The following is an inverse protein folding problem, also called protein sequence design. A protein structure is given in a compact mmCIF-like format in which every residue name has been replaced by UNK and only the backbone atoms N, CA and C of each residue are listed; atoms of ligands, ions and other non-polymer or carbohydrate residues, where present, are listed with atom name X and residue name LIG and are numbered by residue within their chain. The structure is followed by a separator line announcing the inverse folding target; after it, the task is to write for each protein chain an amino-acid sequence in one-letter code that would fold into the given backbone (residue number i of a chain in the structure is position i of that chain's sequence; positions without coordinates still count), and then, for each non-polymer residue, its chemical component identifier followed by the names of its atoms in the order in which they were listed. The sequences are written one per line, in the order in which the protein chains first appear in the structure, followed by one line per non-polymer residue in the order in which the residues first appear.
data_IF_218538130311
#
_entry.id   IF_218538130311
#
_cell.length_a   1.000
_cell.length_b   1.000
_cell.length_c   1.000
_cell.angle_alpha   90.00
_cell.angle_beta   90.00
_cell.angle_gamma   90.00
#
_symmetry.space_group_name_H-M   'P 1'
#
loop_
_entity.id
_entity.type
_entity.pdbx_description
1 polymer ?
#
# COMPACT_ATOMS: atom_id res chain seq x y z
N UNK A 1 3.81 -10.76 -0.43
CA UNK A 1 3.83 -10.87 -1.26
C UNK A 1 2.94 -11.52 -1.72
N UNK A 2 2.79 -13.19 -1.96
CA UNK A 2 2.43 -14.03 -2.43
C UNK A 2 0.92 -14.62 -1.15
N UNK A 3 1.29 -14.75 0.06
CA UNK A 3 0.39 -14.61 1.48
C UNK A 3 -0.50 -13.14 1.18
N UNK A 4 0.02 -11.89 1.10
CA UNK A 4 -1.18 -10.85 0.81
C UNK A 4 -1.98 -11.04 -0.26
N UNK A 5 -1.28 -11.43 -1.82
CA UNK A 5 -2.04 -11.55 -2.86
C UNK A 5 -3.05 -12.69 -3.17
N UNK A 6 -3.19 -13.51 -1.47
CA UNK A 6 -4.12 -14.43 -2.08
C UNK A 6 -5.12 -14.28 -1.13
N UNK A 7 -4.65 -13.28 0.12
CA UNK A 7 -5.99 -12.92 0.70
C UNK A 7 -6.77 -12.04 0.48
N UNK A 8 -6.54 -11.01 -0.37
CA UNK A 8 -6.52 -9.69 -0.75
C UNK A 8 -7.61 -10.34 -2.09
N UNK A 9 -6.99 -10.80 -3.06
CA UNK A 9 -7.66 -11.47 -4.15
C UNK A 9 -8.64 -12.75 -4.07
N UNK A 10 -9.73 -12.60 -4.02
CA UNK A 10 -10.74 -14.41 -4.18
C UNK A 10 -10.00 -15.13 -5.10
N UNK A 11 -9.12 -15.17 -5.21
CA UNK A 11 -8.72 -16.25 -6.83
C UNK A 11 -9.64 -17.47 -6.73
N UNK A 12 -10.38 -17.81 -5.83
CA UNK A 12 -11.43 -18.76 -6.24
C UNK A 12 -12.63 -18.68 -7.05
N UNK A 13 -12.79 -17.30 -6.85
CA UNK A 13 -14.42 -16.69 -7.50
C UNK A 13 -13.34 -16.14 -9.12
N UNK A 14 -12.00 -16.24 -9.80
CA UNK A 14 -12.28 -16.09 -10.59
C UNK A 14 -11.77 -16.71 -11.51
N UNK A 15 -12.48 -18.19 -11.74
CA UNK A 15 -12.55 -19.44 -12.96
C UNK A 15 -12.91 -18.84 -13.87
N UNK A 16 -11.81 -17.42 -14.88
CA UNK A 16 -11.73 -17.63 -16.35
C UNK A 16 -11.36 -18.80 -16.89
N UNK A 17 -11.83 -19.42 -17.82
CA UNK A 17 -11.39 -20.45 -18.01
C UNK A 17 -10.33 -20.14 -19.46
N UNK A 18 -9.51 -19.01 -19.63
CA UNK A 18 -8.64 -18.45 -20.46
C UNK A 18 -7.80 -18.33 -19.47
N UNK A 19 -6.70 -18.70 -19.95
CA UNK A 19 -5.36 -18.75 -18.99
C UNK A 19 -4.44 -17.54 -19.24
N UNK A 20 -4.65 -16.99 -20.34
CA UNK A 20 -4.07 -15.58 -20.70
C UNK A 20 -4.56 -14.69 -19.65
N UNK A 21 -5.79 -14.71 -19.42
CA UNK A 21 -6.47 -13.50 -18.72
C UNK A 21 -6.17 -13.78 -17.33
N UNK A 22 -6.16 -15.28 -16.25
CA UNK A 22 -5.78 -15.47 -15.22
C UNK A 22 -4.51 -14.64 -15.45
N UNK A 23 -3.04 -15.29 -16.00
CA UNK A 23 -2.02 -14.55 -16.32
C UNK A 23 -1.84 -13.16 -16.01
N UNK A 24 -2.58 -12.46 -17.24
CA UNK A 24 -2.45 -11.06 -17.18
C UNK A 24 -3.13 -10.45 -15.67
N UNK A 25 -4.18 -10.87 -14.78
CA UNK A 25 -4.59 -10.43 -13.57
C UNK A 25 -3.40 -10.85 -12.62
N UNK A 26 -2.51 -12.08 -12.29
CA UNK A 26 -1.12 -12.20 -11.86
C UNK A 26 -0.66 -11.04 -11.82
N UNK A 27 -0.10 -10.93 -13.50
CA UNK A 27 0.97 -9.80 -13.55
C UNK A 27 0.73 -8.36 -13.07
N UNK A 28 -0.89 -7.77 -13.31
CA UNK A 28 -0.97 -6.65 -13.07
C UNK A 28 -1.70 -6.74 -11.81
N UNK A 29 -1.83 -7.83 -10.97
CA UNK A 29 -1.71 -8.03 -9.34
C UNK A 29 -0.37 -7.62 -8.34
N UNK A 30 0.42 -8.15 -9.49
CA UNK A 30 2.28 -8.46 -8.48
C UNK A 30 2.39 -6.79 -8.90
N UNK A 31 2.36 -6.62 -10.16
CA UNK A 31 2.66 -4.67 -10.54
C UNK A 31 1.81 -3.92 -9.40
N UNK A 32 0.75 -3.60 -9.50
CA UNK A 32 0.36 -2.86 -7.94
C UNK A 32 0.63 -3.09 -6.60
N UNK A 33 1.03 -4.35 -6.06
CA UNK A 33 2.04 -4.64 -5.05
C UNK A 33 3.16 -4.05 -4.94
N UNK A 34 4.16 -4.13 -6.02
CA UNK A 34 5.60 -3.57 -6.00
C UNK A 34 5.37 -1.93 -5.83
N UNK A 35 4.45 -1.69 -6.66
CA UNK A 35 4.29 -0.57 -6.75
C UNK A 35 3.89 0.62 -5.46
N UNK A 36 3.16 -0.06 -4.77
CA UNK A 36 2.69 0.28 -3.69
C UNK A 36 3.85 -0.28 -2.40
N UNK A 37 4.66 -1.00 -2.21
CA UNK A 37 5.38 -1.18 -1.60
C UNK A 37 6.70 -0.51 -1.69
N UNK A 38 7.05 0.17 -2.91
CA UNK A 38 7.77 1.17 -3.36
C UNK A 38 7.70 2.69 -3.09
N UNK A 39 6.34 3.30 -3.21
CA UNK A 39 6.09 4.38 -2.70
C UNK A 39 5.96 4.34 -1.49
N UNK A 40 5.31 3.36 -0.91
CA UNK A 40 5.27 3.32 0.46
C UNK A 40 6.75 3.35 1.36
N UNK A 41 7.57 2.56 0.57
CA UNK A 41 9.52 2.95 1.17
C UNK A 41 9.82 3.98 0.98
N UNK A 42 9.60 5.23 0.30
CA UNK A 42 10.20 6.13 -0.01
C UNK A 42 9.28 7.09 1.61
N UNK A 43 8.24 6.95 1.24
CA UNK A 43 7.44 7.91 2.57
C UNK A 43 7.37 7.51 4.02
N UNK A 44 7.92 6.33 4.12
CA UNK A 44 8.21 5.41 5.59
C UNK A 44 9.20 6.77 6.14
N UNK A 45 8.88 7.08 7.42
CA UNK A 45 8.14 6.72 8.42
C UNK A 45 6.79 7.71 8.51
N UNK A 46 6.27 8.59 7.77
CA UNK A 46 5.24 9.37 8.44
C UNK A 46 4.23 9.21 7.86
N UNK A 47 3.96 8.08 6.73
CA UNK A 47 2.57 7.51 6.74
C UNK A 47 1.90 6.35 6.89
N UNK A 48 1.00 6.12 7.32
CA UNK A 48 -0.18 5.09 7.62
C UNK A 48 -0.56 4.28 6.53
N UNK A 49 0.32 2.78 5.87
CA UNK A 49 -0.29 2.03 5.10
C UNK A 49 -1.80 1.34 4.72
N UNK A 50 -2.68 1.32 6.44
CA UNK A 50 -3.76 1.26 5.95
C UNK A 50 -4.47 2.31 5.70
N UNK A 51 -4.24 3.32 5.92
CA UNK A 51 -4.62 5.04 5.32
C UNK A 51 -4.92 4.90 3.56
N UNK A 52 -3.19 4.53 3.57
CA UNK A 52 -2.59 4.45 1.94
C UNK A 52 -3.41 3.51 0.86
N UNK A 53 -3.42 2.24 1.53
CA UNK A 53 -4.47 1.25 1.11
C UNK A 53 -5.75 1.63 0.96
N UNK A 54 -6.55 2.34 1.39
CA UNK A 54 -8.02 2.64 1.42
C UNK A 54 -8.08 3.58 0.57
N UNK A 55 -7.70 4.15 -0.14
CA UNK A 55 -7.66 5.57 -1.03
C UNK A 55 -6.81 5.00 -1.81
N UNK A 56 -6.56 3.79 -2.20
CA UNK A 56 -5.52 3.28 -3.35
C UNK A 56 -6.02 3.74 -4.81
N UNK A 57 -7.14 3.79 -4.69
CA UNK A 57 -7.91 3.73 -6.54
C UNK A 57 -7.92 5.27 -7.06
N UNK A 58 -7.15 6.00 -5.64
CA UNK A 58 -6.85 7.73 -6.41
C UNK A 58 -5.79 7.50 -6.77
N UNK A 59 -4.62 7.13 -5.78
CA UNK A 59 -3.65 7.39 -6.53
C UNK A 59 -2.59 6.77 -7.26
N UNK A 60 -3.08 5.54 -7.01
CA UNK A 60 -3.10 4.51 -8.09
C UNK A 60 -2.95 4.31 -9.58
N UNK A 61 -4.28 4.87 -9.73
CA UNK A 61 -4.97 5.11 -10.99
C UNK A 61 -4.49 5.64 -11.99
N UNK A 62 -3.79 6.90 -12.09
CA UNK A 62 -2.56 7.95 -12.81
C UNK A 62 -1.17 6.93 -13.15
N UNK A 63 -1.20 6.33 -12.00
CA UNK A 63 -0.17 5.66 -12.47
C UNK A 63 -0.05 4.44 -13.59
N UNK A 64 -1.24 3.40 -12.91
CA UNK A 64 -1.72 2.27 -14.50
C UNK A 64 -1.78 2.97 -15.86
N UNK A 65 -3.09 4.29 -15.75
CA UNK A 65 -3.00 5.13 -16.83
C UNK A 65 -1.65 5.38 -17.37
N UNK A 66 -0.53 5.85 -16.72
CA UNK A 66 0.84 6.16 -17.89
C UNK A 66 1.12 5.08 -18.19
N UNK A 67 1.15 4.04 -17.52
CA UNK A 67 1.61 2.69 -18.16
C UNK A 67 1.21 1.64 -19.08
N UNK A 68 -0.21 1.86 -18.68
CA UNK A 68 -1.10 1.59 -20.59
C UNK A 68 -1.12 2.46 -21.82
N UNK A 69 -0.54 3.41 -21.54
CA UNK A 69 -0.45 3.98 -22.37
C UNK A 69 0.99 4.32 -23.04
N UNK A 70 2.03 3.74 -22.50
CA UNK A 70 3.00 3.85 -22.14
C UNK A 70 3.91 5.25 -22.23
N UNK A 71 3.18 6.04 -21.66
CA UNK A 71 3.72 8.01 -21.34
C UNK A 71 4.64 7.55 -19.84
N UNK A 72 5.77 6.99 -20.31
CA UNK A 72 7.21 6.71 -19.67
C UNK A 72 7.87 8.11 -19.19
N UNK A 73 7.46 9.24 -19.68
CA UNK A 73 7.79 10.87 -19.27
C UNK A 73 7.17 11.27 -18.55
N UNK A 74 5.65 10.84 -18.52
CA UNK A 74 4.48 11.39 -17.41
C UNK A 74 4.44 10.38 -16.28
N UNK A 75 5.37 8.92 -16.05
CA UNK A 75 5.31 8.02 -14.63
C UNK A 75 5.76 8.41 -13.73
N UNK A 76 7.57 9.50 -13.89
CA UNK A 76 8.13 10.47 -12.87
C UNK A 76 6.88 11.20 -12.27
N UNK A 77 5.79 12.25 -12.66
CA UNK A 77 5.60 13.11 -12.58
C UNK A 77 4.31 12.31 -11.67
N UNK A 78 3.33 11.96 -12.16
CA UNK A 78 2.90 10.71 -11.46
C UNK A 78 3.13 9.88 -9.84
N UNK A 79 4.00 9.60 -10.00
CA UNK A 79 4.44 9.14 -8.95
C UNK A 79 4.87 9.51 -7.92
N UNK A 80 5.45 11.17 -8.32
CA UNK A 80 5.55 12.10 -7.06
C UNK A 80 4.45 12.99 -6.59
N UNK A 81 3.62 13.15 -7.55
CA UNK A 81 2.15 12.99 -7.05
C UNK A 81 1.47 12.38 -6.28
N UNK A 82 1.67 10.63 -6.33
CA UNK A 82 1.29 9.85 -5.78
C UNK A 82 1.71 9.97 -4.02
N UNK A 83 2.88 10.35 -4.44
CA UNK A 83 3.47 10.71 -3.43
C UNK A 83 3.38 12.14 -2.35
N UNK A 84 2.88 12.60 -2.94
CA UNK A 84 2.53 14.04 -2.19
C UNK A 84 1.15 13.70 -1.84
N UNK A 85 0.23 13.31 -2.50
CA UNK A 85 -1.08 13.05 -2.31
C UNK A 85 -1.54 12.22 -0.98
N UNK A 86 -0.40 11.46 -1.44
CA UNK A 86 -0.18 9.76 0.20
C UNK A 86 0.23 10.59 1.58
N UNK A 87 1.03 11.49 1.60
CA UNK A 87 1.78 11.95 2.80
C UNK A 87 0.64 13.24 2.91
N UNK A 88 0.00 13.58 2.47
CA UNK A 88 -1.37 14.51 2.50
C UNK A 88 -2.72 14.11 3.11
N UNK A 89 -3.05 12.97 2.80
CA UNK A 89 -4.80 11.75 2.68
C UNK A 89 -3.67 10.63 3.62
N UNK A 90 -2.84 10.18 4.24
CA UNK A 90 -2.91 8.55 4.91
C UNK A 90 -1.73 9.26 6.30
N UNK A 91 -1.51 10.26 6.88
CA UNK A 91 -0.27 10.47 7.63
C UNK A 91 -0.77 9.78 9.12
N UNK A 92 -0.09 9.08 9.37
CA UNK A 92 0.08 8.01 10.67
C UNK A 92 -0.88 8.92 11.99
N UNK A 93 -2.03 8.62 11.94
CA UNK A 93 -2.40 8.89 13.29
C UNK A 93 -1.63 8.96 14.56
N UNK A 94 -1.19 10.03 15.59
CA UNK A 94 -0.92 10.22 16.53
C UNK A 94 -1.04 9.06 17.10
N UNK A 95 -0.72 7.99 17.95
CA UNK A 95 -0.82 7.00 18.61
C UNK A 95 -1.54 7.85 19.94
N UNK A 96 -2.64 7.29 20.43
CA UNK A 96 -3.32 7.94 21.26
C UNK A 96 -2.90 7.67 22.80
N UNK A 97 -2.69 6.31 22.77
CA UNK A 97 -2.07 5.74 23.80
C UNK A 97 -0.47 5.61 23.62
N UNK A 98 0.25 6.27 25.02
CA UNK A 98 1.75 5.90 25.10
C UNK A 98 2.09 4.92 25.02
N UNK A 99 2.86 3.85 24.28
CA UNK A 99 3.56 2.49 24.53
C UNK A 99 3.87 2.28 25.87
N UNK A 100 4.13 3.04 26.75
CA UNK A 100 4.84 2.54 28.30
C UNK A 100 3.51 1.45 28.36
N UNK A 101 2.65 1.45 28.74
CA UNK A 101 1.30 0.60 29.26
C UNK A 101 1.95 -0.75 28.56
N UNK A 102 2.61 -0.62 27.29
CA UNK A 102 2.61 -2.31 26.19
C UNK A 102 4.00 -2.59 26.59
N UNK A 103 4.98 -1.61 27.01
CA UNK A 103 6.05 -1.98 27.06
C UNK A 103 6.67 -2.59 28.47
N UNK A 104 7.64 -3.56 28.56
CA UNK A 104 8.17 -4.18 29.83
C UNK A 104 8.41 -3.02 30.71
N UNK A 105 9.30 -1.79 30.46
CA UNK A 105 9.56 -1.05 30.87
C UNK A 105 8.45 -0.30 31.78
N UNK A 106 7.34 0.14 30.75
CA UNK A 106 6.61 0.63 31.50
C UNK A 106 5.34 0.01 32.78
N UNK A 107 5.31 -1.16 31.88
CA UNK A 107 4.18 -2.44 33.29
C UNK A 107 5.33 -2.62 34.16
N UNK A 108 7.02 -2.72 34.20
CA UNK A 108 7.31 -2.62 35.77
C UNK A 108 7.43 -1.21 36.42
N UNK A 109 7.11 -0.43 35.77
CA UNK A 109 7.29 1.03 36.67
C UNK A 109 5.88 0.95 37.13
N UNK A 110 4.46 0.61 36.31
CA UNK A 110 2.85 0.66 36.76
C UNK A 110 2.90 0.02 37.98
N UNK A 111 3.65 -1.29 37.95
CA UNK A 111 3.40 -2.70 39.22
C UNK A 111 3.93 -2.22 40.62
N UNK A 112 5.15 -1.20 40.30
CA UNK A 112 5.95 -0.68 41.77
C UNK A 112 5.50 0.86 41.96
N UNK A 113 4.44 1.10 41.62
CA UNK A 113 3.62 2.00 42.24
C UNK A 113 2.47 1.60 42.94
#
# INVERSE_FOLDING_TARGET
LFKELKSHTNWQRFATAQKAIVDGLVWASLLAVIIRRSTALQIMPSVSLFKAAKNVDVWLLPIFECICHRAWSEITEKLDWAICYITRNAPKSQQRKSKEDITLDGIYVRLNT
#
